data_IF_933385524153
#
_entry.id   IF_933385524153
#
_cell.length_a   1.000
_cell.length_b   1.000
_cell.length_c   1.000
_cell.angle_alpha   90.00
_cell.angle_beta   90.00
_cell.angle_gamma   90.00
#
_symmetry.space_group_name_H-M   'P 1'
#
loop_
_entity.id
_entity.type
_entity.pdbx_description
1 polymer ?
#
# COMPACT_ATOMS: atom_id res chain seq x y z
N UNK A 1 0.83 -32.05 -10.26
CA UNK A 1 1.26 -30.91 -10.68
C UNK A 1 1.51 -30.28 -9.75
N UNK A 2 2.53 -29.06 -9.36
CA UNK A 2 2.31 -28.33 -8.70
C UNK A 2 1.77 -26.97 -9.33
N UNK A 3 0.69 -26.46 -9.19
CA UNK A 3 -0.21 -25.05 -9.64
C UNK A 3 1.22 -24.23 -9.74
N UNK A 4 1.82 -23.38 -10.83
CA UNK A 4 2.55 -22.13 -11.13
C UNK A 4 2.33 -21.44 -9.92
N UNK A 5 3.00 -21.08 -8.54
CA UNK A 5 2.74 -20.07 -7.41
C UNK A 5 2.57 -18.42 -8.42
N UNK A 6 3.15 -18.42 -9.49
CA UNK A 6 3.52 -17.24 -10.21
C UNK A 6 2.25 -17.10 -11.08
N UNK A 7 1.66 -16.06 -10.84
CA UNK A 7 0.67 -15.97 -12.03
C UNK A 7 1.33 -15.16 -13.25
N UNK A 8 0.62 -15.67 -14.60
CA UNK A 8 1.15 -15.21 -15.92
C UNK A 8 1.00 -13.84 -16.43
N UNK A 9 2.09 -12.98 -17.17
CA UNK A 9 2.93 -11.99 -17.17
C UNK A 9 2.12 -11.00 -17.56
N UNK A 10 0.76 -11.66 -18.30
CA UNK A 10 0.20 -10.54 -19.54
C UNK A 10 -1.34 -9.79 -18.68
N UNK A 11 -1.61 -10.62 -17.83
CA UNK A 11 -2.86 -10.11 -17.40
C UNK A 11 -2.72 -9.11 -15.85
N UNK A 12 -1.77 -10.36 -14.98
CA UNK A 12 -1.65 -9.39 -14.18
C UNK A 12 -0.80 -7.88 -14.09
N UNK A 13 -0.15 -7.47 -15.14
CA UNK A 13 0.50 -6.25 -15.35
C UNK A 13 0.12 -5.35 -16.01
N UNK A 14 -1.43 -5.70 -16.99
CA UNK A 14 -2.44 -4.92 -17.02
C UNK A 14 -3.31 -4.33 -16.13
N UNK A 15 -4.02 -5.13 -14.97
CA UNK A 15 -4.30 -4.80 -14.20
C UNK A 15 -3.72 -3.44 -13.22
N UNK A 16 -2.30 -4.30 -12.92
CA UNK A 16 -1.57 -3.08 -12.39
C UNK A 16 -1.01 -1.68 -12.76
N UNK A 17 -1.03 -1.42 -14.07
CA UNK A 17 -1.31 -0.90 -15.24
C UNK A 17 -2.15 0.62 -15.30
N UNK A 18 -4.05 -0.82 -15.15
CA UNK A 18 -5.06 0.38 -15.30
C UNK A 18 -5.56 0.80 -14.00
N UNK A 19 -4.97 0.50 -13.09
CA UNK A 19 -5.12 1.03 -11.17
C UNK A 19 -4.09 2.22 -11.20
N UNK A 20 -2.28 1.57 -11.31
CA UNK A 20 -1.85 2.73 -11.13
C UNK A 20 -1.43 3.83 -11.59
N UNK A 21 -2.10 3.77 -13.35
CA UNK A 21 -2.02 4.66 -14.11
C UNK A 21 -3.21 6.18 -13.80
N UNK A 22 -3.90 5.53 -13.11
CA UNK A 22 -5.27 6.49 -12.21
C UNK A 22 -4.57 7.98 -11.60
N UNK A 23 -4.67 8.94 -12.00
CA UNK A 23 -4.47 10.34 -11.40
C UNK A 23 -5.36 10.22 -9.86
N UNK A 24 -4.27 10.97 -8.92
CA UNK A 24 -5.21 10.58 -7.72
C UNK A 24 -3.92 11.99 -6.36
N UNK A 25 -4.91 11.97 -5.37
CA UNK A 25 -4.48 13.13 -4.69
C UNK A 25 -5.16 12.57 -3.15
N UNK A 26 -4.70 12.82 -2.38
CA UNK A 26 -5.54 13.03 -0.76
C UNK A 26 -6.87 13.56 -1.07
N UNK A 27 -8.19 13.39 -0.57
CA UNK A 27 -9.31 13.41 -0.77
C UNK A 27 -10.05 13.36 -1.90
N UNK A 28 -9.25 13.02 -3.38
CA UNK A 28 -9.50 13.41 -4.86
C UNK A 28 -8.98 11.90 -5.08
N UNK A 29 -9.46 10.88 -4.87
CA UNK A 29 -9.00 9.59 -4.86
C UNK A 29 -10.01 8.63 -5.69
N UNK A 30 -11.30 9.89 -5.78
CA UNK A 30 -12.45 8.77 -7.15
C UNK A 30 -12.13 8.28 -8.33
N UNK A 31 -10.75 8.77 -8.86
CA UNK A 31 -10.83 7.87 -10.21
C UNK A 31 -9.96 6.70 -10.13
N UNK A 32 -9.20 6.99 -9.11
CA UNK A 32 -8.18 5.69 -8.73
C UNK A 32 -9.30 4.61 -8.24
N UNK A 33 -10.22 4.89 -6.89
CA UNK A 33 -11.17 4.35 -6.50
C UNK A 33 -12.33 3.65 -7.75
N UNK A 34 -12.36 4.31 -8.53
CA UNK A 34 -13.20 3.95 -10.02
C UNK A 34 -12.29 2.97 -10.77
N UNK A 35 -10.76 2.96 -10.75
CA UNK A 35 -10.23 2.52 -11.26
C UNK A 35 -10.17 1.02 -10.96
N UNK A 36 -9.78 1.00 -9.49
CA UNK A 36 -9.88 -0.19 -8.99
C UNK A 36 -11.43 -1.30 -8.61
N UNK A 37 -12.70 -0.45 -8.71
CA UNK A 37 -13.86 -0.58 -8.78
C UNK A 37 -14.07 -1.35 -9.93
N UNK A 38 -13.66 -0.81 -11.24
CA UNK A 38 -13.71 -1.60 -12.63
C UNK A 38 -12.95 -2.79 -12.50
N UNK A 39 -11.26 -3.06 -11.92
CA UNK A 39 -11.29 -3.93 -11.49
C UNK A 39 -11.66 -5.43 -10.97
N UNK A 40 -12.12 -4.61 -9.71
CA UNK A 40 -12.56 -6.24 -9.14
C UNK A 40 -14.10 -6.11 -9.97
N UNK A 41 -14.48 -5.91 -10.36
CA UNK A 41 -16.08 -6.16 -11.12
C UNK A 41 -15.50 -6.97 -12.46
N UNK A 42 -14.31 -6.72 -13.05
CA UNK A 42 -14.14 -7.70 -14.10
C UNK A 42 -13.57 -8.94 -13.53
N UNK A 43 -13.46 -9.13 -12.99
CA UNK A 43 -13.05 -10.09 -12.05
C UNK A 43 -14.05 -10.80 -11.70
N UNK A 44 -15.54 -10.33 -11.37
CA UNK A 44 -16.40 -10.98 -11.11
C UNK A 44 -16.79 -10.65 -10.06
N UNK A 45 -15.79 -9.76 -8.77
CA UNK A 45 -15.89 -9.57 -7.35
C UNK A 45 -17.27 -8.18 -7.01
N UNK A 46 -17.57 -9.12 -5.75
CA UNK A 46 -18.83 -7.59 -5.42
C UNK A 46 -17.64 -6.50 -4.63
N UNK A 47 -18.27 -5.16 -5.25
CA UNK A 47 -17.89 -3.89 -4.23
C UNK A 47 -18.69 -3.38 -3.75
N UNK A 48 -18.45 -2.96 -2.15
CA UNK A 48 -19.01 -2.04 -1.51
C UNK A 48 -18.62 -0.81 -1.60
N UNK A 49 -19.31 0.16 -0.93
CA UNK A 49 -18.48 1.50 -0.71
C UNK A 49 -19.11 2.06 0.71
N UNK A 50 -18.27 2.21 1.75
CA UNK A 50 -18.41 3.15 2.95
C UNK A 50 -19.56 4.23 3.00
N UNK A 51 -19.32 5.28 3.68
CA UNK A 51 -19.88 6.64 4.13
C UNK A 51 -18.52 7.36 3.61
N UNK A 52 -17.71 6.93 3.46
CA UNK A 52 -16.36 7.80 3.03
C UNK A 52 -15.93 7.55 1.69
N UNK A 53 -16.67 6.68 1.41
CA UNK A 53 -16.13 6.70 -0.22
C UNK A 53 -15.03 5.55 -0.20
N UNK A 54 -14.87 4.92 0.49
CA UNK A 54 -13.88 3.58 0.70
C UNK A 54 -14.68 2.61 0.16
N UNK A 55 -13.76 1.66 -0.41
CA UNK A 55 -13.80 0.77 -1.18
C UNK A 55 -13.72 -0.82 -0.36
N UNK A 56 -14.55 -1.72 -0.16
CA UNK A 56 -14.21 -3.20 0.10
C UNK A 56 -14.81 -4.22 -0.85
N UNK A 57 -14.08 -5.35 -0.87
CA UNK A 57 -14.39 -6.85 -1.30
C UNK A 57 -14.42 -7.82 -0.64
N UNK A 58 -15.01 -8.64 -1.09
CA UNK A 58 -14.59 -10.07 -0.24
C UNK A 58 -14.08 -11.29 -1.24
N UNK A 59 -13.15 -12.23 -1.31
CA UNK A 59 -13.28 -13.92 -1.39
C UNK A 59 -13.04 -14.23 -0.37
N UNK A 60 -14.06 -15.56 -0.38
CA UNK A 60 -14.12 -16.76 0.78
C UNK A 60 -14.47 -17.79 0.22
N UNK A 61 -13.88 -18.89 0.28
CA UNK A 61 -14.56 -20.37 0.75
C UNK A 61 -14.92 -20.92 2.13
N UNK A 62 -15.92 -21.79 1.80
CA UNK A 62 -15.78 -22.03 3.08
C UNK A 62 -15.48 -23.16 4.13
N UNK A 63 -15.58 -23.07 5.48
CA UNK A 63 -14.91 -23.58 6.11
C UNK A 63 -13.21 -22.64 6.77
N UNK A 64 -12.79 -21.59 6.09
CA UNK A 64 -11.90 -20.95 6.89
C UNK A 64 -11.93 -20.54 8.04
N UNK A 65 -11.00 -20.53 8.49
CA UNK A 65 -11.20 -20.62 10.52
C UNK A 65 -10.30 -19.22 10.85
N UNK A 66 -9.63 -18.35 9.87
CA UNK A 66 -9.29 -16.97 10.71
C UNK A 66 -9.45 -16.69 9.35
N UNK A 67 -9.42 -15.11 9.15
CA UNK A 67 -10.04 -14.12 7.92
C UNK A 67 -8.80 -12.96 7.85
N UNK A 68 -8.52 -12.93 6.83
CA UNK A 68 -7.46 -11.74 6.98
C UNK A 68 -8.14 -10.47 5.84
N UNK A 69 -7.77 -8.98 6.34
CA UNK A 69 -8.14 -8.17 5.77
C UNK A 69 -7.01 -7.33 4.79
N UNK A 70 -6.71 -7.24 3.94
CA UNK A 70 -5.94 -6.65 3.18
C UNK A 70 -6.08 -5.52 2.83
N UNK A 71 -4.99 -4.26 3.11
CA UNK A 71 -5.75 -2.79 2.97
C UNK A 71 -4.55 -1.87 2.52
N UNK A 72 -4.80 -1.18 1.44
CA UNK A 72 -3.83 -0.53 0.86
C UNK A 72 -4.61 1.03 0.59
N UNK A 73 -4.03 2.41 0.59
CA UNK A 73 -4.36 3.61 0.19
C UNK A 73 -4.68 3.15 -1.21
N UNK A 74 -5.11 4.67 -1.50
CA UNK A 74 -5.51 4.97 -2.37
C UNK A 74 -5.46 6.47 -3.27
N UNK A 75 -4.81 7.31 -1.90
CA UNK A 75 -4.19 8.39 -2.49
C UNK A 75 -1.98 8.73 -2.41
N UNK A 76 -1.64 9.26 -3.39
CA UNK A 76 -0.51 9.72 -3.33
C UNK A 76 -0.04 10.97 -3.11
N UNK A 77 1.12 11.24 -2.54
CA UNK A 77 1.35 13.48 -2.50
C UNK A 77 1.12 13.76 -3.75
N UNK A 78 0.46 15.04 -3.22
CA UNK A 78 -0.25 15.52 -4.64
C UNK A 78 -0.67 17.53 -4.22
N UNK A 79 -0.93 18.33 -4.68
CA UNK A 79 -1.67 19.23 -4.32
C UNK A 79 -2.87 20.11 -4.51
N UNK A 80 -3.53 20.37 -3.71
CA UNK A 80 -4.73 21.02 -3.90
C UNK A 80 -5.14 22.78 -3.88
N UNK A 81 -5.44 23.00 -5.12
CA UNK A 81 -5.51 24.65 -5.10
C UNK A 81 -6.65 25.37 -3.81
N UNK A 82 -5.88 25.88 -3.09
CA UNK A 82 -6.94 26.85 -2.09
C UNK A 82 -7.45 28.25 -2.46
N UNK A 83 -6.74 28.32 -3.03
CA UNK A 83 -6.78 29.90 -3.72
C UNK A 83 -6.67 30.02 -5.59
N UNK A 84 -7.45 30.67 -5.95
CA UNK A 84 -7.05 31.29 -7.79
C UNK A 84 -7.46 32.78 -7.96
N UNK A 85 -6.74 32.91 -8.80
CA UNK A 85 -6.87 34.47 -9.26
C UNK A 85 -6.43 34.55 -10.85
N UNK A 86 -7.54 34.18 -11.71
CA UNK A 86 -7.01 34.05 -13.45
C UNK A 86 -6.37 32.96 -13.39
N UNK A 87 -4.97 32.94 -13.64
CA UNK A 87 -4.19 31.95 -13.98
C UNK A 87 -3.56 31.43 -13.23
N UNK A 88 -3.34 32.49 -11.85
CA UNK A 88 -2.60 32.31 -10.49
C UNK A 88 -2.85 31.61 -9.61
N UNK A 89 -2.90 30.95 -8.93
CA UNK A 89 -2.87 30.36 -7.42
C UNK A 89 -2.39 30.14 -6.33
N UNK A 90 -3.31 29.47 -5.13
CA UNK A 90 -1.97 28.90 -4.25
C UNK A 90 -2.43 27.42 -3.98
N UNK A 91 -1.81 26.72 -4.03
CA UNK A 91 -1.73 25.27 -4.00
C UNK A 91 -1.12 24.83 -2.58
N UNK A 92 -1.83 24.37 -1.59
CA UNK A 92 -0.92 23.24 -0.62
C UNK A 92 -0.39 21.92 -0.93
N UNK A 93 0.17 21.73 -0.09
CA UNK A 93 1.04 20.34 -0.70
C UNK A 93 -0.05 19.24 0.30
N UNK A 94 -0.38 18.36 -0.12
CA UNK A 94 -0.65 16.98 0.45
C UNK A 94 -0.03 15.84 0.74
N UNK A 95 0.47 15.26 1.73
CA UNK A 95 1.13 14.20 1.79
C UNK A 95 2.96 14.77 2.21
N UNK A 96 3.53 13.88 2.49
CA UNK A 96 5.05 13.79 2.98
C UNK A 96 6.22 14.18 1.98
N UNK A 97 6.27 15.81 1.17
CA UNK A 97 7.46 16.03 0.33
C UNK A 97 8.01 17.17 1.09
N UNK A 98 9.01 17.32 0.62
CA UNK A 98 10.54 17.77 1.36
C UNK A 98 10.91 19.10 0.43
N UNK A 99 11.65 20.54 1.08
CA UNK A 99 11.69 21.58 0.59
C UNK A 99 12.70 21.49 -0.44
N UNK A 100 13.58 21.01 -0.53
CA UNK A 100 14.75 20.95 -1.62
C UNK A 100 14.11 20.03 -2.94
N UNK A 101 13.01 19.67 -3.35
CA UNK A 101 12.43 18.96 -4.55
C UNK A 101 11.91 20.47 -5.06
N UNK A 102 11.61 21.28 -4.45
CA UNK A 102 11.18 22.82 -5.07
C UNK A 102 12.25 24.16 -5.26
N UNK A 103 13.70 23.26 -5.49
CA UNK A 103 14.50 24.68 -5.72
C UNK A 103 14.35 24.97 -6.92
N UNK A 104 13.39 24.14 -7.76
CA UNK A 104 13.15 24.53 -9.42
C UNK A 104 11.59 24.40 -9.46
N UNK A 105 11.16 25.07 -10.49
CA UNK A 105 9.48 25.02 -10.97
C UNK A 105 9.66 23.74 -11.24
N UNK A 106 8.24 22.81 -10.54
CA UNK A 106 8.20 21.56 -10.54
C UNK A 106 6.41 21.69 -11.64
N UNK A 107 6.70 21.11 -12.68
CA UNK A 107 5.59 20.87 -13.57
C UNK A 107 4.57 20.00 -13.14
N UNK A 108 3.64 20.01 -13.15
CA UNK A 108 2.43 19.90 -12.58
C UNK A 108 1.02 19.13 -14.09
N UNK A 109 0.18 18.60 -13.64
CA UNK A 109 -1.23 18.47 -14.46
C UNK A 109 -2.08 18.73 -13.79
N UNK A 110 -2.87 19.85 -14.06
CA UNK A 110 -4.57 20.21 -13.08
C UNK A 110 -5.30 19.17 -13.33
N UNK A 111 -6.31 18.91 -12.08
CA UNK A 111 -7.54 17.93 -12.37
C UNK A 111 -7.86 18.63 -11.77
N UNK A 112 -9.75 18.52 -12.27
CA UNK A 112 -10.85 18.94 -11.13
C UNK A 112 -11.47 17.74 -11.04
N UNK A 113 -12.81 17.52 -9.96
CA UNK A 113 -13.35 16.57 -9.71
C UNK A 113 -14.90 15.86 -11.21
N UNK A 114 -14.59 16.98 -11.88
CA UNK A 114 -15.24 16.60 -13.20
C UNK A 114 -14.25 15.60 -14.13
N UNK A 115 -14.44 14.90 -15.33
CA UNK A 115 -14.31 14.16 -15.94
C UNK A 115 -13.66 14.95 -17.17
N UNK A 116 -12.87 16.39 -17.10
CA UNK A 116 -12.21 16.88 -17.88
C UNK A 116 -10.92 16.37 -18.71
N UNK A 117 -10.08 16.99 -18.85
CA UNK A 117 -8.53 16.79 -19.62
C UNK A 117 -7.89 17.02 -18.61
N UNK A 118 -6.94 17.04 -18.06
CA UNK A 118 -5.84 17.56 -17.34
C UNK A 118 -5.50 18.61 -18.30
N UNK A 119 -4.97 19.67 -17.64
CA UNK A 119 -4.03 20.55 -18.46
C UNK A 119 -2.55 21.39 -17.51
N UNK A 120 -1.47 21.75 -18.19
CA UNK A 120 -0.39 21.91 -17.48
C UNK A 120 -0.17 23.01 -17.07
N UNK A 121 0.30 23.05 -15.77
CA UNK A 121 0.74 24.31 -14.67
C UNK A 121 2.31 23.97 -14.02
N UNK A 122 2.97 25.31 -12.93
CA UNK A 122 4.11 25.46 -13.31
C UNK A 122 4.05 25.65 -11.21
N UNK A 123 4.31 24.40 -10.17
CA UNK A 123 4.14 25.33 -9.02
C UNK A 123 5.79 25.65 -8.75
N UNK A 124 6.27 26.95 -8.05
CA UNK A 124 7.48 27.86 -7.56
C UNK A 124 7.15 28.20 -6.24
N UNK A 125 7.68 29.07 -5.93
CA UNK A 125 7.60 30.23 -4.26
C UNK A 125 7.22 28.96 -3.50
N UNK A 126 8.27 27.72 -2.97
CA UNK A 126 7.42 27.05 -1.90
C UNK A 126 7.60 27.81 -0.50
N UNK A 127 6.59 27.57 0.46
CA UNK A 127 6.30 28.04 1.66
C UNK A 127 6.50 27.23 2.81
N UNK A 128 7.40 27.00 3.73
CA UNK A 128 7.17 25.64 4.72
C UNK A 128 6.13 26.15 5.42
N UNK A 129 5.54 24.79 6.06
CA UNK A 129 3.88 24.98 7.03
C UNK A 129 5.07 25.67 8.51
N UNK A 130 3.77 27.06 8.42
CA UNK A 130 4.60 27.80 9.70
C UNK A 130 4.36 26.44 11.14
N UNK A 131 5.38 26.78 11.59
CA UNK A 131 5.65 25.84 13.30
C UNK A 131 4.95 24.76 13.57
N UNK A 132 5.12 24.05 13.21
CA UNK A 132 4.97 22.41 14.36
C UNK A 132 3.12 22.33 14.48
N UNK A 133 2.02 23.39 14.34
CA UNK A 133 0.83 23.08 14.05
C UNK A 133 0.25 22.26 13.30
N UNK A 134 -0.26 21.04 13.56
CA UNK A 134 -0.55 19.56 12.55
C UNK A 134 -1.11 19.62 11.62
N UNK A 135 -1.50 21.30 11.44
CA UNK A 135 -2.75 21.47 10.29
C UNK A 135 -2.90 22.49 9.12
N UNK A 136 -1.71 22.84 9.27
CA UNK A 136 -0.92 24.36 8.58
C UNK A 136 0.09 23.63 7.40
N UNK A 137 -0.27 22.70 6.59
CA UNK A 137 0.50 22.60 5.31
C UNK A 137 1.43 23.21 4.25
N UNK A 138 2.54 23.13 4.19
CA UNK A 138 3.15 23.86 3.08
C UNK A 138 2.67 24.09 2.29
N UNK A 139 2.81 25.50 1.01
CA UNK A 139 1.98 25.62 0.19
C UNK A 139 3.08 25.84 -0.80
N UNK A 140 2.65 26.15 -1.98
CA UNK A 140 3.20 27.07 -3.14
C UNK A 140 2.45 27.81 -4.10
N UNK A 141 3.21 28.92 -4.96
CA UNK A 141 2.61 29.21 -5.99
C UNK A 141 1.95 28.41 -6.87
N UNK A 142 0.80 28.53 -7.92
CA UNK A 142 0.82 27.49 -9.16
C UNK A 142 0.54 28.62 -9.95
N UNK A 143 0.83 28.57 -11.08
CA UNK A 143 0.96 29.02 -12.78
C UNK A 143 0.36 28.24 -13.82
N UNK A 144 -0.81 28.78 -14.63
CA UNK A 144 -1.08 27.89 -15.53
C UNK A 144 -1.02 28.98 -16.96
N UNK A 145 -1.73 28.78 -17.64
CA UNK A 145 -2.09 29.23 -19.36
C UNK A 145 -3.52 29.25 -19.04
N UNK A 146 -4.31 28.37 -18.58
CA UNK A 146 -5.36 28.51 -18.20
C UNK A 146 -6.21 28.74 -17.04
N UNK A 147 -7.09 29.35 -16.43
CA UNK A 147 -7.90 29.68 -15.51
C UNK A 147 -7.61 28.63 -14.37
N UNK A 148 -7.82 29.06 -12.86
CA UNK A 148 -7.15 27.92 -12.29
C UNK A 148 -8.64 28.84 -11.08
N UNK A 149 -9.19 27.54 -10.31
CA UNK A 149 -10.02 27.14 -9.73
C UNK A 149 -9.49 26.75 -8.45
N UNK A 150 -10.38 27.18 -7.26
CA UNK A 150 -9.86 26.77 -5.49
C UNK A 150 -10.73 25.66 -6.19
N UNK A 151 -10.35 24.51 -5.15
CA UNK A 151 -11.12 23.09 -5.54
C UNK A 151 -10.08 21.88 -6.56
N UNK A 152 -9.57 22.65 -7.30
CA UNK A 152 -8.96 21.89 -8.27
C UNK A 152 -7.43 21.52 -7.50
N UNK A 153 -6.98 19.99 -8.37
CA UNK A 153 -6.08 19.44 -7.78
C UNK A 153 -4.53 19.19 -8.80
N UNK A 154 -3.55 19.06 -8.48
CA UNK A 154 -2.46 18.79 -9.59
C UNK A 154 -1.67 17.79 -9.01
N UNK A 155 -1.54 16.41 -9.79
CA UNK A 155 -0.27 15.93 -9.39
C UNK A 155 1.38 15.99 -10.24
N UNK A 156 2.52 15.64 -9.78
CA UNK A 156 3.55 15.61 -10.34
C UNK A 156 3.18 15.48 -12.12
N UNK A 157 3.45 16.01 -13.17
CA UNK A 157 3.63 15.57 -14.42
C UNK A 157 5.09 14.76 -14.72
N UNK A 158 4.97 13.07 -14.20
CA UNK A 158 5.41 12.16 -14.55
C UNK A 158 5.21 11.25 -15.06
N UNK A 159 4.93 10.73 -16.34
CA UNK A 159 4.58 9.10 -16.61
C UNK A 159 3.74 8.60 -15.80
N UNK A 160 2.17 8.06 -15.94
CA UNK A 160 1.69 7.66 -14.92
C UNK A 160 1.90 6.11 -14.83
N UNK A 161 2.89 5.84 -15.58
CA UNK A 161 3.21 4.01 -15.80
C UNK A 161 4.17 3.55 -16.99
N UNK A 162 5.39 3.26 -17.02
CA UNK A 162 6.49 2.49 -17.82
C UNK A 162 7.10 1.67 -16.89
N UNK A 163 7.25 0.32 -18.22
CA UNK A 163 7.97 -0.46 -17.77
C UNK A 163 9.43 -1.10 -18.39
N UNK A 164 10.65 -1.11 -17.70
CA UNK A 164 11.77 -1.14 -18.26
C UNK A 164 12.21 -2.79 -17.83
N UNK A 165 12.17 -3.70 -18.51
CA UNK A 165 12.67 -4.98 -17.92
C UNK A 165 12.01 -5.55 -16.14
N UNK A 166 12.70 -5.27 -15.71
CA UNK A 166 11.10 -6.27 -14.27
C UNK A 166 11.38 -4.36 -13.86
N UNK A 167 11.84 -3.14 -13.94
CA UNK A 167 11.10 -1.95 -13.26
C UNK A 167 10.01 -1.60 -14.07
N UNK A 168 8.90 -1.55 -12.74
CA UNK A 168 7.58 -0.41 -13.22
C UNK A 168 8.10 0.83 -12.21
N UNK A 169 7.93 2.35 -13.42
CA UNK A 169 8.10 3.58 -13.23
C UNK A 169 7.05 4.07 -13.35
N UNK A 170 6.44 4.44 -12.07
CA UNK A 170 5.08 5.08 -11.91
C UNK A 170 5.16 6.68 -11.04
N UNK A 171 4.03 7.20 -11.19
CA UNK A 171 3.47 8.38 -10.58
C UNK A 171 3.20 8.28 -9.43
N UNK A 172 2.69 6.81 -9.30
CA UNK A 172 2.04 6.56 -7.73
C UNK A 172 1.98 5.40 -7.30
N UNK A 173 3.16 4.56 -7.43
CA UNK A 173 3.67 3.17 -6.95
C UNK A 173 2.91 2.90 -5.40
N UNK A 174 3.28 3.97 -4.75
CA UNK A 174 2.75 4.13 -3.86
C UNK A 174 1.59 4.47 -3.63
N UNK A 175 0.36 4.12 -3.65
CA UNK A 175 -0.04 2.65 -3.68
C UNK A 175 -1.21 2.07 -4.18
N UNK A 176 -0.85 2.54 -5.32
CA UNK A 176 -1.82 2.05 -6.27
C UNK A 176 -1.28 0.71 -6.85
N UNK A 177 0.17 1.04 -7.03
CA UNK A 177 0.52 -0.66 -7.07
C UNK A 177 -0.16 -1.84 -6.10
N UNK A 178 0.38 -1.53 -5.38
CA UNK A 178 -0.24 -2.27 -3.98
C UNK A 178 -1.95 -2.50 -3.82
N UNK A 179 -2.88 -1.86 -4.26
CA UNK A 179 -4.18 -1.63 -4.74
C UNK A 179 -4.28 -2.93 -6.07
N UNK A 180 -3.27 -2.71 -6.84
CA UNK A 180 -3.22 -3.53 -7.98
C UNK A 180 -3.09 -5.00 -7.71
N UNK A 181 -2.24 -5.06 -6.93
CA UNK A 181 -2.02 -6.61 -6.00
C UNK A 181 -3.26 -7.33 -5.33
N UNK A 182 -3.77 -6.32 -4.61
CA UNK A 182 -4.90 -6.41 -4.21
C UNK A 182 -6.20 -6.99 -5.16
N UNK A 183 -6.19 -6.52 -6.00
CA UNK A 183 -6.87 -7.09 -6.82
C UNK A 183 -6.50 -8.47 -7.58
N UNK A 184 -5.08 -8.94 -7.35
CA UNK A 184 -4.86 -10.04 -8.25
C UNK A 184 -4.93 -10.86 -7.31
N UNK A 185 -4.61 -10.82 -5.82
CA UNK A 185 -5.06 -11.57 -4.96
C UNK A 185 -6.05 -12.24 -4.89
N UNK A 186 -7.12 -11.24 -5.13
CA UNK A 186 -9.06 -11.58 -4.45
C UNK A 186 -9.29 -12.63 -6.09
N UNK A 187 -8.73 -12.11 -7.30
CA UNK A 187 -8.81 -12.63 -8.50
C UNK A 187 -8.07 -14.22 -8.59
N UNK A 188 -7.14 -14.27 -7.58
CA UNK A 188 -6.80 -15.61 -7.55
C UNK A 188 -7.38 -16.71 -6.55
N UNK A 189 -7.65 -16.01 -5.45
CA UNK A 189 -8.58 -16.79 -4.47
C UNK A 189 -9.70 -17.38 -5.23
N UNK A 190 -10.85 -16.26 -5.78
CA UNK A 190 -11.56 -16.43 -6.51
C UNK A 190 -11.59 -18.16 -6.98
N UNK A 191 -10.58 -18.91 -7.41
CA UNK A 191 -10.73 -19.79 -8.18
C UNK A 191 -10.03 -20.86 -7.31
N UNK A 192 -9.36 -20.07 -6.43
CA UNK A 192 -8.31 -21.62 -5.24
C UNK A 192 -9.29 -22.34 -4.62
N UNK A 193 -9.23 -23.71 -4.43
CA UNK A 193 -10.24 -24.39 -4.13
C UNK A 193 -10.32 -24.39 -2.00
N UNK A 194 -8.80 -24.50 -1.68
CA UNK A 194 -8.47 -24.10 -0.56
C UNK A 194 -9.42 -23.32 0.28
N UNK A 195 -9.78 -23.23 2.05
CA UNK A 195 -10.63 -22.51 2.28
C UNK A 195 -10.16 -21.58 2.93
N UNK A 196 -10.08 -20.11 2.58
CA UNK A 196 -9.91 -18.64 2.52
C UNK A 196 -11.08 -17.86 3.26
N UNK A 197 -10.41 -16.65 3.81
CA UNK A 197 -11.81 -15.92 4.04
C UNK A 197 -10.66 -14.19 4.23
N UNK A 198 -11.02 -13.80 2.82
CA UNK A 198 -9.92 -12.43 2.54
C UNK A 198 -10.68 -11.24 2.23
N UNK A 199 -11.04 -10.16 3.20
CA UNK A 199 -11.25 -8.73 2.73
C UNK A 199 -10.49 -7.84 2.11
N UNK A 200 -10.74 -7.86 1.54
CA UNK A 200 -9.91 -6.01 0.89
C UNK A 200 -10.33 -4.81 1.30
N UNK A 201 -9.99 -3.73 1.71
CA UNK A 201 -10.41 -2.30 1.90
C UNK A 201 -9.05 -1.47 1.25
N UNK A 202 -9.64 -0.16 0.41
CA UNK A 202 -9.43 0.44 -0.29
C UNK A 202 -9.45 1.68 0.25
N UNK A 203 -8.81 2.14 1.00
CA UNK A 203 -8.68 3.69 1.87
C UNK A 203 -8.43 4.50 1.33
N UNK A 204 -8.81 5.92 1.90
CA UNK A 204 -8.44 7.54 1.64
C UNK A 204 -7.41 7.83 2.80
N UNK A 205 -7.17 9.09 2.19
CA UNK A 205 -6.54 10.33 3.11
C UNK A 205 -5.39 9.58 4.26
N UNK A 206 -4.31 8.22 3.14
CA UNK A 206 -3.39 7.79 3.94
C UNK A 206 -1.88 8.85 4.63
N UNK A 207 -1.80 9.47 3.47
CA UNK A 207 -0.69 10.27 3.18
C UNK A 207 -0.58 11.97 4.18
N UNK A 208 -2.12 11.90 4.29
CA UNK A 208 -2.09 13.00 5.31
C UNK A 208 -2.93 12.98 6.98
N UNK A 209 -2.03 11.47 7.53
CA UNK A 209 -2.28 10.21 8.95
C UNK A 209 -3.75 9.51 8.99
N UNK A 210 -3.03 8.81 8.02
CA UNK A 210 -3.68 6.87 7.93
C UNK A 210 -5.54 7.55 8.08
N UNK A 211 -5.62 8.38 7.58
CA UNK A 211 -7.00 8.59 7.86
C UNK A 211 -8.41 7.65 7.92
N UNK A 212 -8.30 7.13 6.35
CA UNK A 212 -8.82 6.02 5.94
C UNK A 212 -9.23 4.89 6.71
N UNK A 213 -7.81 3.81 6.99
CA UNK A 213 -7.55 3.27 8.07
C UNK A 213 -7.85 3.52 9.32
N UNK A 214 -7.96 4.59 9.86
CA UNK A 214 -8.23 4.95 11.25
C UNK A 214 -10.04 4.71 11.17
N UNK A 215 -10.50 5.25 10.17
CA UNK A 215 -12.02 5.22 10.09
C UNK A 215 -12.46 3.56 10.10
N UNK A 216 -11.80 2.96 9.34
CA UNK A 216 -12.02 1.84 8.77
C UNK A 216 -12.31 1.14 10.16
N UNK A 217 -10.93 1.22 11.29
CA UNK A 217 -10.92 0.63 12.54
C UNK A 217 -11.96 0.88 13.59
N UNK A 218 -12.21 2.67 13.25
CA UNK A 218 -13.59 2.97 14.20
C UNK A 218 -14.84 2.44 13.72
N UNK A 219 -15.21 2.47 12.72
CA UNK A 219 -16.46 2.42 12.66
C UNK A 219 -17.08 0.74 12.48
N UNK A 220 -16.02 -0.06 12.38
CA UNK A 220 -16.11 -1.33 12.35
C UNK A 220 -16.58 -1.60 11.22
N UNK A 221 -15.80 -1.73 9.86
CA UNK A 221 -16.40 -1.81 8.61
C UNK A 221 -15.43 -3.32 8.40
N UNK A 222 -14.93 -3.67 9.06
CA UNK A 222 -14.35 -4.91 9.26
C UNK A 222 -14.57 -5.79 10.45
N UNK A 223 -14.67 -7.76 10.33
CA UNK A 223 -15.11 -8.45 11.65
C UNK A 223 -13.51 -8.15 12.57
N UNK A 224 -14.00 -8.23 13.97
CA UNK A 224 -12.80 -7.73 14.93
C UNK A 224 -12.06 -8.60 14.96
N UNK A 225 -12.03 -10.05 14.83
CA UNK A 225 -11.49 -10.69 14.99
C UNK A 225 -10.52 -11.37 13.61
N UNK A 226 -10.53 -10.02 12.55
CA UNK A 226 -9.98 -10.53 11.51
C UNK A 226 -8.56 -9.99 11.43
N UNK A 227 -7.33 -10.75 11.02
CA UNK A 227 -5.97 -10.01 10.84
C UNK A 227 -5.75 -9.15 9.99
N UNK A 228 -5.56 -8.06 10.56
CA UNK A 228 -5.14 -7.14 8.82
C UNK A 228 -3.70 -7.10 8.89
N UNK A 229 -3.76 -6.90 7.38
CA UNK A 229 -2.20 -6.69 6.41
C UNK A 229 -2.46 -5.54 5.90
N UNK A 230 -1.64 -4.80 6.03
CA UNK A 230 -1.29 -3.62 4.94
C UNK A 230 -0.29 -3.64 4.07
N UNK A 231 -0.78 -3.04 3.14
CA UNK A 231 0.32 -3.06 2.20
C UNK A 231 0.64 -2.27 1.69
N UNK A 232 2.10 -1.78 0.95
CA UNK A 232 2.50 -0.73 1.17
C UNK A 232 4.20 -0.70 0.30
N UNK A 233 4.04 0.23 -0.64
CA UNK A 233 5.52 0.36 -1.53
C UNK A 233 6.56 1.50 -0.81
N UNK A 234 6.73 0.68 0.27
CA UNK A 234 7.60 1.36 1.37
C UNK A 234 9.49 1.80 0.43
N UNK A 235 9.71 3.16 1.24
CA UNK A 235 11.11 3.56 0.96
C UNK A 235 11.86 2.24 0.72
N UNK A 236 13.05 1.42 -0.45
CA UNK A 236 13.99 0.71 -0.38
C UNK A 236 14.78 1.40 0.66
N UNK A 237 15.61 0.26 1.27
CA UNK A 237 16.72 0.68 2.62
C UNK A 237 17.64 -0.21 2.10
N UNK A 238 18.60 -0.51 3.09
CA UNK A 238 20.06 -1.53 2.19
C UNK A 238 19.87 -3.19 2.84
N UNK A 239 18.91 -2.93 4.26
CA UNK A 239 18.17 -4.26 4.35
C UNK A 239 16.74 -4.73 4.09
N UNK A 240 16.21 -3.88 2.86
CA UNK A 240 14.95 -4.63 2.79
C UNK A 240 15.28 -4.28 0.81
N UNK A 241 15.45 -4.52 0.03
CA UNK A 241 16.04 -4.07 -0.94
C UNK A 241 15.20 -4.47 -2.35
N UNK A 242 15.06 -3.52 -3.47
CA UNK A 242 14.79 -3.71 -4.70
C UNK A 242 15.38 -5.27 -5.22
N UNK A 243 13.80 -6.42 -5.98
CA UNK A 243 14.56 -7.50 -6.50
C UNK A 243 14.76 -8.48 -5.84
N UNK A 244 14.36 -8.18 -4.27
CA UNK A 244 14.71 -9.60 -3.64
C UNK A 244 13.26 -10.13 -2.86
N UNK A 245 12.27 -9.94 -3.27
CA UNK A 245 11.03 -9.88 -3.05
C UNK A 245 10.35 -9.25 -2.21
N UNK A 246 9.29 -9.55 -2.02
CA UNK A 246 8.20 -8.86 -0.76
C UNK A 246 8.75 -9.17 0.34
N UNK A 247 8.46 -7.75 1.07
CA UNK A 247 9.26 -7.43 2.40
C UNK A 247 8.23 -8.10 3.58
N UNK A 248 8.15 -8.91 4.28
CA UNK A 248 7.24 -9.22 5.60
C UNK A 248 7.42 -7.93 6.73
N UNK A 249 6.95 -6.89 6.96
CA UNK A 249 7.01 -5.89 7.94
C UNK A 249 7.10 -6.63 9.35
N UNK A 250 8.22 -6.53 10.19
CA UNK A 250 8.36 -6.72 11.37
C UNK A 250 7.94 -5.56 12.50
N UNK A 251 7.69 -4.24 12.01
CA UNK A 251 7.15 -3.16 12.32
C UNK A 251 7.43 -2.09 11.57
N UNK A 252 7.34 -0.66 11.41
CA UNK A 252 7.67 0.29 11.07
C UNK A 252 8.82 1.73 12.27
N UNK A 253 8.39 2.96 12.20
CA UNK A 253 9.22 3.58 12.53
C UNK A 253 8.59 3.75 14.34
N UNK A 254 7.29 3.60 14.56
CA UNK A 254 6.43 3.93 15.40
C UNK A 254 6.14 2.54 16.41
N UNK A 255 5.92 1.69 15.49
CA UNK A 255 5.70 0.44 16.19
C UNK A 255 6.17 -0.93 15.57
N UNK A 256 6.32 -1.84 16.78
CA UNK A 256 6.38 -3.54 15.93
C UNK A 256 5.35 -4.12 16.18
N UNK A 257 5.08 -4.76 15.38
CA UNK A 257 4.08 -5.89 14.45
C UNK A 257 4.12 -7.00 15.73
N UNK A 258 2.51 -7.39 16.40
CA UNK A 258 1.92 -8.48 17.02
C UNK A 258 3.13 -10.33 16.17
N UNK A 259 3.06 -10.94 17.07
CA UNK A 259 3.90 -11.97 16.46
C UNK A 259 3.10 -13.09 15.79
N UNK A 260 1.94 -13.12 16.45
CA UNK A 260 0.89 -13.65 15.84
C UNK A 260 0.00 -13.11 14.67
N UNK A 261 0.11 -12.14 14.67
CA UNK A 261 -1.00 -11.58 13.51
C UNK A 261 -0.36 -11.76 11.97
N UNK A 262 1.70 -11.94 12.52
CA UNK A 262 2.50 -11.92 11.65
C UNK A 262 2.78 -13.76 11.57
N UNK A 263 1.87 -14.33 11.76
CA UNK A 263 2.36 -16.05 11.87
C UNK A 263 1.62 -16.50 10.19
N UNK A 264 1.01 -16.43 9.40
CA UNK A 264 0.06 -16.49 8.40
C UNK A 264 1.08 -15.78 7.33
N UNK A 265 1.80 -14.81 6.97
CA UNK A 265 3.20 -14.16 6.34
C UNK A 265 4.06 -15.30 6.36
N UNK A 266 4.54 -15.73 7.91
CA UNK A 266 5.63 -16.89 7.99
C UNK A 266 5.41 -18.40 7.17
N UNK A 267 4.36 -18.60 7.99
CA UNK A 267 4.01 -19.88 7.09
C UNK A 267 4.15 -19.78 5.20
N UNK A 268 3.39 -19.01 4.89
CA UNK A 268 3.40 -18.41 3.45
C UNK A 268 4.91 -18.61 2.68
N UNK A 269 5.82 -17.56 3.52
CA UNK A 269 7.26 -17.52 3.63
C UNK A 269 7.90 -18.51 3.58
N UNK A 270 7.74 -20.15 4.17
CA UNK A 270 8.15 -21.23 4.47
C UNK A 270 7.51 -21.85 2.61
N UNK A 271 6.46 -21.69 2.39
CA UNK A 271 6.14 -22.33 0.93
C UNK A 271 6.92 -21.61 -0.11
N UNK A 272 6.74 -20.22 -0.18
CA UNK A 272 7.70 -19.54 -0.97
C UNK A 272 8.97 -20.09 -1.35
N UNK A 273 9.62 -19.91 -0.22
CA UNK A 273 10.89 -20.34 -0.11
C UNK A 273 11.55 -22.11 -0.73
N UNK A 274 10.29 -22.73 -0.20
CA UNK A 274 10.08 -23.99 -0.91
C UNK A 274 10.11 -24.13 -2.64
N UNK A 275 9.38 -23.01 -2.92
CA UNK A 275 9.13 -23.14 -4.28
C UNK A 275 10.02 -22.01 -5.45
N UNK A 276 11.36 -21.80 -4.46
CA UNK A 276 12.20 -21.07 -4.91
C UNK A 276 11.96 -19.44 -5.24
N UNK A 277 10.74 -19.04 -4.60
CA UNK A 277 10.31 -17.31 -4.31
C UNK A 277 10.96 -16.90 -2.85
N UNK A 278 11.61 -15.81 -3.92
CA UNK A 278 12.36 -14.45 -2.77
C UNK A 278 11.45 -13.70 -2.13
N UNK A 279 11.34 -13.89 -0.59
CA UNK A 279 10.72 -12.91 0.09
C UNK A 279 11.82 -12.31 1.42
N UNK A 280 11.65 -11.25 2.01
CA UNK A 280 12.31 -10.28 2.85
C UNK A 280 11.22 -10.70 3.97
N UNK A 281 12.17 -10.59 5.38
CA UNK A 281 11.80 -9.70 6.48
C UNK A 281 12.46 -8.74 7.25
N UNK A 282 12.04 -7.28 7.39
CA UNK A 282 12.86 -6.29 8.30
C UNK A 282 11.84 -5.33 8.99
N UNK A 283 12.38 -5.16 9.89
CA UNK A 283 11.80 -3.46 10.49
C UNK A 283 11.87 -2.54 9.49
N UNK A 284 10.89 -1.89 8.94
CA UNK A 284 10.99 -0.44 8.15
C UNK A 284 10.79 0.98 9.04
N UNK A 285 11.72 1.24 9.18
CA UNK A 285 12.25 2.62 10.19
C UNK A 285 11.95 4.28 9.18
N UNK A 286 11.88 3.54 8.09
CA UNK A 286 11.59 4.91 6.74
C UNK A 286 10.34 5.38 7.02
N UNK A 287 9.28 5.32 7.75
CA UNK A 287 7.69 6.09 7.74
C UNK A 287 7.09 4.89 8.26
N UNK A 288 5.79 5.32 8.45
CA UNK A 288 4.81 4.44 8.98
C UNK A 288 3.55 3.88 7.81
N UNK A 289 2.80 3.19 8.14
CA UNK A 289 1.85 2.54 7.24
C UNK A 289 0.34 2.16 7.70
N UNK A 290 -0.72 2.13 7.40
CA UNK A 290 -1.91 2.02 7.81
C UNK A 290 -1.79 0.65 9.00
N UNK A 291 -0.88 -0.17 9.08
CA UNK A 291 -0.88 -1.36 10.18
C UNK A 291 -0.90 -0.82 11.61
N UNK A 292 -0.02 0.76 11.64
CA UNK A 292 -0.26 1.37 12.82
C UNK A 292 -1.18 1.92 13.07
N UNK A 293 -1.86 2.71 12.57
CA UNK A 293 -3.53 3.17 12.93
C UNK A 293 -4.44 1.98 13.65
N UNK A 294 -4.32 0.45 12.79
CA UNK A 294 -5.01 -0.46 13.32
C UNK A 294 -4.57 -0.86 14.46
N UNK A 295 -3.09 -1.29 15.09
CA UNK A 295 -2.30 -1.78 16.39
C UNK A 295 -2.59 -0.81 17.29
N UNK A 296 -2.69 0.63 16.78
CA UNK A 296 -3.08 1.84 18.26
C UNK A 296 -4.45 1.77 18.35
N UNK A 297 -5.39 1.41 17.56
CA UNK A 297 -6.64 0.72 18.16
C UNK A 297 -7.31 -0.36 18.18
N UNK A 298 -5.81 -1.34 19.03
CA UNK A 298 -6.41 -2.37 19.25
C UNK A 298 -6.66 -3.16 18.98
N UNK A 299 -6.59 -3.65 17.40
CA UNK A 299 -6.81 -4.77 16.37
C UNK A 299 -5.54 -5.42 16.49
N UNK A 300 -5.91 -6.86 15.88
CA UNK A 300 -4.48 -7.50 15.18
C UNK A 300 -4.28 -6.92 13.87
N UNK A 301 -3.28 -6.42 13.67
CA UNK A 301 -2.00 -5.96 12.60
C UNK A 301 -0.65 -6.26 12.17
N UNK A 302 -0.40 -7.06 10.85
CA UNK A 302 1.14 -6.69 10.42
C UNK A 302 1.40 -5.95 9.28
N UNK A 303 2.17 -6.06 8.44
CA UNK A 303 1.85 -5.33 6.97
C UNK A 303 3.16 -6.38 6.21
N UNK A 304 3.21 -6.18 4.78
CA UNK A 304 4.17 -6.59 3.78
C UNK A 304 4.55 -4.98 3.14
N UNK A 305 6.00 -4.82 2.57
CA UNK A 305 5.79 -3.83 1.72
C UNK A 305 7.07 -4.63 0.26
N UNK A 306 6.65 -3.78 -0.87
CA UNK A 306 7.58 -4.06 -2.11
C UNK A 306 8.52 -2.60 -1.65
N UNK A 307 9.53 -2.70 -1.71
CA UNK A 307 10.54 -1.96 -1.49
C UNK A 307 10.53 -0.72 -2.86
N UNK A 308 10.55 0.91 -2.72
CA UNK A 308 9.90 1.65 -3.80
C UNK A 308 11.76 2.22 -3.56
N UNK A 309 12.02 2.77 -4.81
CA UNK A 309 12.86 3.94 -5.04
C UNK A 309 12.00 5.11 -5.59
N UNK A 310 13.15 6.47 -5.05
CA UNK A 310 12.57 7.55 -5.25
C UNK A 310 10.88 7.59 -4.63
N UNK A 311 10.86 6.87 -3.67
CA UNK A 311 9.62 6.97 -2.73
C UNK A 311 9.04 8.79 -2.88
N UNK A 312 7.34 8.71 -3.25
CA UNK A 312 7.49 9.81 -2.72
C UNK A 312 7.64 10.96 -4.12
N UNK A 313 8.20 10.38 -5.56
CA UNK A 313 8.64 10.76 -6.61
C UNK A 313 10.10 11.41 -6.01
N UNK A 314 10.31 11.54 -5.04
CA UNK A 314 11.47 12.32 -4.71
C UNK A 314 13.03 11.29 -4.89
N UNK A 315 13.51 11.87 -6.02
CA UNK A 315 14.33 11.43 -6.69
C UNK A 315 16.11 11.13 -6.29
N UNK A 316 16.47 9.65 -5.48
CA UNK A 316 17.44 9.51 -4.55
C UNK A 316 18.59 10.25 -5.00
N UNK A 317 19.01 10.65 -6.56
CA UNK A 317 20.08 11.11 -6.77
C UNK A 317 19.30 12.23 -7.65
N UNK A 318 18.67 12.83 -7.26
CA UNK A 318 18.88 14.69 -7.85
C UNK A 318 17.47 15.04 -6.65
N UNK A 319 18.01 16.22 -7.30
CA UNK A 319 16.45 17.32 -6.30
C UNK A 319 15.45 17.83 -7.45
N UNK A 320 15.35 16.46 -7.94
CA UNK A 320 13.39 16.49 -8.96
C UNK A 320 13.37 15.53 -8.45
N UNK A 321 11.56 15.96 -9.17
CA UNK A 321 10.63 14.62 -8.52
C UNK A 321 10.76 13.51 -10.14
N UNK A 322 10.79 12.19 -10.21
CA UNK A 322 11.15 11.56 -11.06
C UNK A 322 10.09 10.61 -10.26
N UNK A 323 9.93 9.22 -11.75
CA UNK A 323 8.72 8.37 -11.36
C UNK A 323 9.28 7.77 -10.32
N UNK A 324 8.40 6.79 -8.96
CA UNK A 324 9.01 5.78 -8.10
C UNK A 324 8.96 4.87 -8.88
N UNK A 325 9.54 4.00 -8.34
CA UNK A 325 10.31 2.48 -9.15
C UNK A 325 9.92 1.34 -8.07
N UNK A 326 9.29 0.42 -8.53
CA UNK A 326 9.41 -0.96 -7.78
C UNK A 326 9.35 -2.07 -8.72
N UNK A 327 9.88 -3.04 -8.24
CA UNK A 327 10.33 -4.43 -9.28
C UNK A 327 9.08 -5.37 -9.27
N UNK A 328 8.95 -5.83 -10.89
CA UNK A 328 7.84 -6.54 -11.18
C UNK A 328 7.86 -7.92 -10.55
N UNK A 329 9.00 -8.36 -9.91
CA UNK A 329 9.55 -9.68 -9.39
C UNK A 329 8.89 -9.62 -7.90
N UNK A 330 9.02 -8.43 -7.60
CA UNK A 330 8.52 -8.26 -5.40
C UNK A 330 7.40 -8.06 -5.74
N UNK A 331 6.38 -7.23 -6.58
CA UNK A 331 4.92 -7.13 -6.91
C UNK A 331 4.41 -8.85 -6.94
N UNK A 332 5.08 -9.50 -7.73
CA UNK A 332 4.61 -11.44 -8.08
C UNK A 332 4.69 -11.91 -6.68
N UNK A 333 6.07 -11.36 -6.30
CA UNK A 333 6.45 -12.46 -4.90
C UNK A 333 5.55 -12.03 -3.81
N UNK A 334 4.81 -10.79 -3.74
CA UNK A 334 3.73 -10.20 -3.39
C UNK A 334 2.52 -11.14 -3.25
N UNK A 335 1.91 -10.93 -4.55
CA UNK A 335 0.36 -11.82 -4.60
C UNK A 335 0.76 -12.88 -4.29
N UNK A 336 1.76 -13.71 -4.68
CA UNK A 336 1.99 -15.28 -4.50
C UNK A 336 2.15 -15.46 -2.98
N UNK A 337 2.89 -14.36 -2.25
CA UNK A 337 2.55 -15.02 -0.31
C UNK A 337 1.44 -14.43 0.21
N UNK A 338 1.06 -13.17 -0.60
CA UNK A 338 -1.13 -13.49 0.23
C UNK A 338 -1.91 -14.16 -0.31
N UNK A 339 -1.48 -14.75 -1.46
CA UNK A 339 -2.01 -16.42 -1.77
C UNK A 339 -2.17 -17.25 -0.67
N UNK A 340 -0.55 -17.89 -0.74
CA UNK A 340 -0.90 -18.54 0.47
C UNK A 340 -1.10 -18.27 2.26
N UNK A 341 -0.55 -16.80 1.96
CA UNK A 341 -1.41 -16.34 3.61
C UNK A 341 -2.64 -16.58 3.92
N UNK A 342 -3.21 -16.57 2.96
CA UNK A 342 -5.07 -16.81 3.24
C UNK A 342 -4.97 -18.36 3.36
N UNK A 343 -4.43 -18.96 2.51
CA UNK A 343 -4.88 -20.57 2.68
C UNK A 343 -3.95 -21.12 4.19
N UNK A 344 -3.01 -20.31 4.30
CA UNK A 344 -2.66 -20.51 5.53
C UNK A 344 -3.42 -20.28 6.83
N UNK A 345 -4.13 -18.94 6.63
CA UNK A 345 -5.24 -18.22 7.79
C UNK A 345 -6.30 -19.67 7.69
N UNK A 346 -6.75 -20.24 6.55
CA UNK A 346 -7.88 -20.86 6.44
C UNK A 346 -7.94 -21.93 7.04
N UNK A 347 -6.86 -22.49 6.87
CA UNK A 347 -6.84 -23.59 8.26
C UNK A 347 -5.83 -23.44 9.44
N UNK A 348 -5.60 -22.12 9.59
CA UNK A 348 -5.24 -21.80 11.12
C UNK A 348 -4.10 -22.53 11.46
N UNK A 349 -3.09 -22.48 10.61
CA UNK A 349 -1.73 -23.18 10.14
C UNK A 349 -0.80 -22.26 11.11
N UNK A 350 -0.06 -23.35 11.73
CA UNK A 350 1.65 -23.27 12.65
C UNK A 350 3.01 -23.19 11.82
N UNK A 351 4.10 -22.75 11.67
CA UNK A 351 5.41 -22.35 11.74
C UNK A 351 5.60 -23.90 11.29
N UNK A 352 6.24 -24.87 10.85
CA UNK A 352 6.76 -26.00 10.78
C UNK A 352 7.91 -26.20 11.92
N UNK A 353 8.57 -25.02 11.34
CA UNK A 353 10.10 -24.84 12.15
C UNK A 353 10.23 -25.22 13.95
N UNK A 354 9.18 -24.89 14.75
CA UNK A 354 8.92 -24.24 16.15
C UNK A 354 7.95 -25.87 16.85
N UNK A 355 7.79 -26.96 16.89
CA UNK A 355 7.13 -27.53 17.24
C UNK A 355 7.22 -27.68 18.41
N UNK A 356 7.73 -27.69 19.02
CA UNK A 356 8.39 -28.18 20.45
C UNK A 356 8.16 -26.91 21.52
N UNK A 357 8.63 -25.63 21.33
CA UNK A 357 8.37 -25.00 22.17
C UNK A 357 7.59 -24.60 23.47
N UNK A 358 6.05 -25.07 23.13
CA UNK A 358 4.89 -25.10 23.96
C UNK A 358 5.67 -25.54 24.98
N UNK A 359 6.13 -27.02 24.61
CA UNK A 359 6.67 -27.93 26.24
C UNK A 359 7.77 -27.94 26.58
N UNK A 360 8.11 -27.89 27.46
CA UNK A 360 9.45 -28.56 28.10
C UNK A 360 9.44 -29.52 28.41
N UNK A 361 10.22 -30.57 27.59
CA UNK A 361 10.42 -32.35 28.15
C UNK A 361 10.59 -31.92 29.71
N UNK A 362 9.91 -33.54 30.45
CA UNK A 362 10.20 -33.80 31.94
C UNK A 362 11.82 -34.29 32.54
N UNK A 363 12.18 -34.66 31.50
CA UNK A 363 13.83 -34.66 31.50
C UNK A 363 14.53 -33.31 31.67
N UNK A 364 13.94 -32.52 31.17
CA UNK A 364 14.77 -31.10 30.78
C UNK A 364 14.49 -30.84 32.06
N UNK A 365 13.41 -30.63 32.75
CA UNK A 365 12.68 -29.82 34.09
C UNK A 365 13.49 -30.42 34.88
N UNK A 366 13.96 -31.78 35.12
CA UNK A 366 14.52 -32.23 36.35
C UNK A 366 16.03 -31.65 36.69
N UNK A 367 16.48 -31.57 35.22
CA UNK A 367 17.77 -31.07 35.09
C UNK A 367 17.73 -29.66 35.59
N UNK A 368 17.00 -28.96 35.45
CA UNK A 368 16.79 -27.74 35.66
C UNK A 368 16.43 -27.27 37.00
N UNK A 369 16.02 -28.38 37.84
CA UNK A 369 15.57 -28.19 39.16
C UNK A 369 16.69 -27.92 39.79
N UNK A 370 16.64 -27.00 40.76
CA UNK A 370 17.60 -26.25 42.31
C UNK A 370 18.02 -27.25 43.04
N UNK A 371 19.07 -28.15 42.82
CA UNK A 371 19.48 -29.40 43.96
C UNK A 371 19.85 -28.79 45.31
N UNK A 372 18.90 -28.10 46.30
CA UNK A 372 19.20 -27.56 47.41
C UNK A 372 20.01 -28.84 48.44
#
# INVERSE_FOLDING_TARGET
MPRSLMPDIGTPLATIERVASAPTAPYHEFRALRAIRRELERNGLVVNEDAYGQLSSRSSRSNAKRALALVAHTDHPAFEITEARGPEGRARILGGLYAEFFASPVPVLVHDDADGAPFAATLDDYVPAPDAVHNSPAHCRIRAESELRAGQWAVMDLPPFAVNGDELHLRAADDLALCGVIVLVLAALRDDPRPHDVHAVFTRGEETGLYGARLVAEDGLLPRDVVVVSLEASRALAHAAPGRGVVVRAGDVYNTFDNDSERFLRVAREELATAGIATQRALLTGGTCESSAFVRLGWNATAIAVPNVNYHNQGEHSNAFTPEIVRLSDLRSAVALLVEAAAAAGVDAEESWWPDVKVVPRQLRELLRIRR
#
